data_IF_022586615864
#
_entry.id   IF_022586615864
#
_cell.length_a   1.000
_cell.length_b   1.000
_cell.length_c   1.000
_cell.angle_alpha   90.00
_cell.angle_beta   90.00
_cell.angle_gamma   90.00
#
_symmetry.space_group_name_H-M   'P 1'
#
loop_
_entity.id
_entity.type
_entity.pdbx_description
1 polymer ?
#
# COMPACT_ATOMS: atom_id res chain seq x y z
N UNK A 1 -12.46 26.50 -31.65
CA UNK A 1 -12.72 26.93 -30.14
C UNK A 1 -11.80 26.32 -29.36
N UNK A 2 -10.88 27.04 -28.48
CA UNK A 2 -9.87 26.89 -27.68
C UNK A 2 -10.98 26.86 -26.28
N UNK A 3 -10.88 25.63 -25.92
CA UNK A 3 -12.14 25.50 -24.20
C UNK A 3 -10.83 26.47 -23.56
N UNK A 4 -12.08 28.00 -22.93
CA UNK A 4 -11.75 28.37 -21.70
C UNK A 4 -11.23 27.60 -20.44
N UNK A 5 -10.01 27.30 -19.34
CA UNK A 5 -10.03 26.37 -18.59
C UNK A 5 -10.82 26.84 -17.44
N UNK A 6 -11.70 25.86 -16.76
CA UNK A 6 -12.49 26.76 -15.34
C UNK A 6 -11.73 27.35 -14.37
N UNK A 7 -11.95 28.17 -13.40
CA UNK A 7 -11.33 28.76 -12.22
C UNK A 7 -10.52 27.68 -11.61
N UNK A 8 -11.69 26.02 -11.18
CA UNK A 8 -10.74 25.01 -10.44
C UNK A 8 -9.49 24.81 -10.94
N UNK A 9 -9.63 24.66 -12.80
CA UNK A 9 -8.87 23.93 -13.17
C UNK A 9 -7.37 25.07 -13.31
N UNK A 10 -7.40 26.45 -13.20
CA UNK A 10 -6.86 27.48 -12.88
C UNK A 10 -6.05 27.23 -11.43
N UNK A 11 -7.23 27.38 -10.58
CA UNK A 11 -6.24 27.35 -8.99
C UNK A 11 -5.75 25.89 -9.00
N UNK A 12 -5.91 25.06 -9.32
CA UNK A 12 -5.38 23.75 -9.14
C UNK A 12 -3.81 23.69 -9.84
N UNK A 13 -3.44 24.33 -11.19
CA UNK A 13 -2.62 24.30 -11.76
C UNK A 13 -1.64 25.54 -10.75
N UNK A 14 -1.74 26.19 -10.43
CA UNK A 14 -1.08 27.61 -9.77
C UNK A 14 -1.11 26.92 -8.74
N UNK A 15 -1.45 26.43 -7.57
CA UNK A 15 -1.21 25.60 -6.10
C UNK A 15 -0.09 24.40 -6.44
N UNK A 16 -0.49 23.79 -7.58
CA UNK A 16 0.56 22.55 -7.73
C UNK A 16 1.87 23.10 -7.96
N UNK A 17 1.78 24.87 -8.67
CA UNK A 17 3.37 25.07 -9.26
C UNK A 17 3.29 25.75 -7.88
N UNK A 18 3.03 26.80 -6.90
CA UNK A 18 3.41 26.92 -5.76
C UNK A 18 3.54 25.50 -4.47
N UNK A 19 3.04 24.77 -4.74
CA UNK A 19 3.45 23.38 -4.13
C UNK A 19 5.09 23.06 -4.11
N UNK A 20 5.01 22.83 -5.46
CA UNK A 20 6.45 22.17 -5.84
C UNK A 20 7.40 23.03 -6.51
N UNK A 21 7.60 24.43 -5.93
CA UNK A 21 8.18 25.44 -6.15
C UNK A 21 8.74 25.67 -7.43
N UNK A 22 7.92 25.67 -8.19
CA UNK A 22 8.72 25.94 -10.01
C UNK A 22 8.45 26.79 -10.51
N UNK A 23 8.04 28.00 -9.48
CA UNK A 23 8.67 29.73 -9.74
C UNK A 23 9.68 30.09 -9.33
N UNK A 24 10.25 31.01 -9.60
CA UNK A 24 11.61 31.17 -8.77
C UNK A 24 11.52 32.20 -7.98
N UNK A 25 10.44 32.78 -7.95
CA UNK A 25 9.55 34.29 -7.16
C UNK A 25 9.04 33.42 -5.92
N UNK A 26 8.92 32.13 -5.67
CA UNK A 26 8.15 31.74 -4.79
C UNK A 26 8.23 32.00 -3.70
N UNK A 27 7.03 32.64 -2.70
CA UNK A 27 7.29 33.08 -1.93
C UNK A 27 6.97 32.09 -0.05
N UNK A 28 8.10 31.64 0.25
CA UNK A 28 7.72 29.96 1.18
C UNK A 28 7.03 30.81 2.28
N UNK A 29 6.32 31.80 2.28
CA UNK A 29 5.29 32.21 3.41
C UNK A 29 4.04 32.14 2.70
N UNK A 30 3.65 31.97 1.44
CA UNK A 30 2.84 31.55 0.73
C UNK A 30 2.56 30.22 0.50
N UNK A 31 3.58 29.68 0.31
CA UNK A 31 3.49 28.33 0.00
C UNK A 31 2.95 27.54 1.73
N UNK A 32 4.19 28.09 3.10
CA UNK A 32 3.08 27.49 4.14
C UNK A 32 1.61 28.06 4.12
N UNK A 33 1.57 29.51 4.05
CA UNK A 33 -0.01 29.63 4.07
C UNK A 33 -1.05 28.77 3.34
N UNK A 34 -0.89 28.41 2.05
CA UNK A 34 -1.73 27.36 1.04
C UNK A 34 -1.14 26.02 1.87
N UNK A 35 -0.49 25.80 2.49
CA UNK A 35 -0.30 24.15 2.90
C UNK A 35 -1.09 23.73 4.36
N UNK A 36 -0.96 25.10 4.87
CA UNK A 36 -2.12 25.66 6.66
C UNK A 36 -3.49 25.27 5.92
N UNK A 37 -3.96 26.26 5.15
CA UNK A 37 -5.62 25.96 4.46
C UNK A 37 -5.64 24.60 3.62
N UNK A 38 -4.80 23.91 3.44
CA UNK A 38 -5.41 22.40 2.86
C UNK A 38 -5.59 21.47 4.26
N UNK A 39 -4.46 21.90 4.72
CA UNK A 39 -4.27 20.76 6.24
C UNK A 39 -5.74 21.22 7.08
N UNK A 40 -6.29 22.58 7.07
CA UNK A 40 -7.56 22.52 7.69
C UNK A 40 -9.01 22.19 7.23
N UNK A 41 -8.77 21.82 5.78
CA UNK A 41 -9.74 20.67 5.05
C UNK A 41 -10.69 21.78 4.36
N UNK A 42 -10.63 23.09 4.60
CA UNK A 42 -11.00 24.27 3.52
C UNK A 42 -11.61 23.45 2.34
N UNK A 43 -10.83 23.03 1.46
CA UNK A 43 -10.85 23.25 0.02
C UNK A 43 -10.87 21.51 -0.31
N UNK A 44 -11.50 20.67 0.40
CA UNK A 44 -11.10 19.26 0.32
C UNK A 44 -11.77 18.80 -1.39
N UNK A 45 -12.77 19.47 -2.14
CA UNK A 45 -12.38 19.06 -3.91
C UNK A 45 -11.45 19.58 -4.76
N UNK A 46 -10.56 20.83 -3.90
CA UNK A 46 -9.20 20.99 -4.70
C UNK A 46 -8.34 20.80 -4.44
N UNK A 47 -8.09 19.87 -3.07
CA UNK A 47 -6.81 18.96 -2.83
C UNK A 47 -6.78 17.45 -3.42
N UNK A 48 -8.03 16.88 -3.37
CA UNK A 48 -8.43 15.59 -3.98
C UNK A 48 -8.06 15.92 -5.25
N UNK A 49 -7.90 17.14 -6.68
CA UNK A 49 -7.69 17.06 -7.42
C UNK A 49 -5.95 17.52 -7.83
N UNK A 50 -5.52 18.15 -6.83
CA UNK A 50 -3.97 18.23 -6.19
C UNK A 50 -3.39 16.71 -6.19
N UNK A 51 -4.15 16.28 -5.41
CA UNK A 51 -3.53 15.20 -4.89
C UNK A 51 -3.46 14.26 -6.17
N UNK A 52 -3.96 14.06 -6.72
CA UNK A 52 -4.61 13.38 -8.38
C UNK A 52 -3.08 13.89 -9.40
N UNK A 53 -3.19 15.24 -9.46
CA UNK A 53 -2.57 15.87 -10.20
C UNK A 53 -0.87 15.77 -9.97
N UNK A 54 -0.37 16.03 -8.57
CA UNK A 54 0.79 15.78 -7.75
C UNK A 54 0.86 14.22 -7.90
N UNK A 55 0.31 13.26 -7.64
CA UNK A 55 0.68 12.19 -7.60
C UNK A 55 0.98 11.42 -8.78
N UNK A 56 0.17 12.15 -10.01
CA UNK A 56 0.27 11.19 -11.17
C UNK A 56 1.38 11.66 -12.07
N UNK A 57 1.96 13.04 -12.13
CA UNK A 57 2.86 13.98 -12.94
C UNK A 57 3.75 14.32 -12.11
N UNK A 58 3.87 14.33 -11.14
CA UNK A 58 5.32 15.43 -10.35
C UNK A 58 5.27 14.26 -8.80
N UNK A 59 5.35 13.25 -9.02
CA UNK A 59 5.05 11.88 -7.54
C UNK A 59 6.78 12.56 -7.04
N UNK A 60 7.55 12.70 -8.02
CA UNK A 60 9.12 12.18 -7.87
C UNK A 60 9.40 14.04 -6.76
N UNK A 61 8.25 14.78 -6.89
CA UNK A 61 8.63 16.05 -6.22
C UNK A 61 7.52 16.05 -4.95
N UNK A 62 6.94 15.55 -4.86
CA UNK A 62 5.90 15.29 -3.66
C UNK A 62 6.43 15.00 -2.35
N UNK A 63 6.32 15.85 -0.65
CA UNK A 63 7.33 15.32 0.40
C UNK A 63 6.05 15.32 1.41
N UNK A 64 6.73 13.92 2.50
CA UNK A 64 5.64 14.26 3.57
C UNK A 64 4.32 15.30 3.84
N UNK A 65 5.28 16.91 3.49
CA UNK A 65 4.38 17.80 4.35
C UNK A 65 3.28 18.01 3.30
N UNK A 66 3.90 18.11 1.69
CA UNK A 66 2.57 18.00 0.64
C UNK A 66 1.76 17.41 0.66
N UNK A 67 2.10 15.91 0.69
CA UNK A 67 0.98 14.99 0.66
C UNK A 67 0.22 14.84 2.26
N UNK A 68 0.34 15.51 3.56
CA UNK A 68 0.17 15.69 4.46
C UNK A 68 -0.98 16.52 4.20
N UNK A 69 -0.59 17.93 3.85
CA UNK A 69 -1.81 18.92 3.27
C UNK A 69 -2.91 18.79 2.12
N UNK A 70 -2.42 18.18 1.42
CA UNK A 70 -3.57 17.64 0.30
C UNK A 70 -4.29 16.69 0.22
N UNK A 71 -3.62 15.50 1.26
CA UNK A 71 -5.01 14.40 1.38
C UNK A 71 -6.01 14.43 2.36
N UNK A 72 -7.53 14.24 1.46
CA UNK A 72 -8.47 14.76 2.05
C UNK A 72 -9.13 13.56 3.48
N UNK A 73 -9.52 13.67 4.37
CA UNK A 73 -9.45 13.56 5.03
C UNK A 73 -10.82 11.86 4.85
N UNK A 74 -11.47 12.02 4.18
CA UNK A 74 -12.27 11.32 3.46
C UNK A 74 -11.83 9.96 2.59
N UNK A 75 -10.58 10.47 2.44
CA UNK A 75 -9.46 9.52 1.26
C UNK A 75 -10.08 7.87 1.62
N UNK A 76 -10.50 7.11 0.38
CA UNK A 76 -10.28 5.50 0.76
C UNK A 76 -9.27 4.97 0.33
N UNK A 77 -9.08 5.52 -0.82
CA UNK A 77 -7.91 4.49 -1.91
C UNK A 77 -6.93 6.02 -1.84
N UNK A 78 -5.78 5.54 -1.52
CA UNK A 78 -4.32 6.65 -1.59
C UNK A 78 -3.33 5.30 -2.60
N UNK A 79 -3.04 5.90 -3.89
CA UNK A 79 -2.05 5.22 -4.58
C UNK A 79 -0.65 6.74 -4.54
N UNK A 80 0.21 6.08 -4.14
CA UNK A 80 1.49 6.99 -4.20
C UNK A 80 2.57 5.83 -4.54
N UNK A 81 2.71 6.13 -5.89
CA UNK A 81 3.99 5.14 -6.53
C UNK A 81 4.82 5.81 -7.11
N UNK A 82 6.16 4.74 -7.50
CA UNK A 82 7.42 5.95 -8.00
C UNK A 82 7.67 6.56 -6.84
N UNK A 83 7.98 6.46 -5.58
CA UNK A 83 8.28 7.62 -4.67
C UNK A 83 9.39 7.91 -4.37
N UNK A 84 10.04 9.63 -4.66
CA UNK A 84 11.33 9.37 -4.12
C UNK A 84 11.65 9.07 -2.70
N UNK A 85 12.72 9.50 -2.28
CA UNK A 85 13.09 9.21 -0.47
C UNK A 85 12.80 10.63 0.37
N UNK A 86 12.31 11.90 -0.78
CA UNK A 86 11.42 12.42 0.61
C UNK A 86 10.37 12.17 0.67
N UNK A 87 9.68 11.17 0.20
CA UNK A 87 8.30 10.69 1.49
C UNK A 87 9.10 9.70 2.08
N UNK A 88 8.64 9.78 3.18
CA UNK A 88 9.04 8.86 4.10
C UNK A 88 8.02 8.14 5.03
N UNK A 89 8.31 7.11 5.31
CA UNK A 89 7.15 6.31 6.39
C UNK A 89 6.74 6.67 7.52
N UNK A 90 6.98 8.12 7.75
CA UNK A 90 6.34 9.59 9.09
C UNK A 90 5.31 9.99 8.22
N UNK A 91 5.72 10.67 6.88
CA UNK A 91 4.35 10.88 6.14
C UNK A 91 3.09 9.87 6.00
N UNK A 92 3.71 8.95 5.47
CA UNK A 92 2.43 8.00 5.29
C UNK A 92 1.80 7.66 6.21
N UNK A 93 2.24 7.63 7.53
CA UNK A 93 1.86 7.20 8.64
C UNK A 93 0.54 8.88 9.58
N UNK A 94 1.47 9.65 9.16
CA UNK A 94 0.36 11.43 9.06
C UNK A 94 -0.79 11.07 8.09
N UNK A 95 -0.49 10.37 7.34
CA UNK A 95 -2.03 10.08 6.31
C UNK A 95 -2.82 9.23 6.46
N UNK A 96 -2.28 7.85 7.37
CA UNK A 96 -3.38 7.21 7.95
C UNK A 96 -3.76 7.67 9.16
N UNK A 97 -2.87 8.59 10.02
CA UNK A 97 -3.79 9.10 10.98
C UNK A 97 -5.06 10.48 11.15
N UNK A 98 -4.80 10.72 9.41
CA UNK A 98 -5.52 11.81 8.79
C UNK A 98 -7.20 11.07 7.97
N UNK A 99 -6.44 10.25 7.64
CA UNK A 99 -8.01 9.14 7.14
C UNK A 99 -8.64 7.86 7.53
N UNK A 100 -9.46 8.20 8.52
CA UNK A 100 -9.54 7.24 9.32
C UNK A 100 -10.48 5.85 8.57
N UNK A 101 -10.86 6.77 7.17
CA UNK A 101 -12.02 5.40 6.41
C UNK A 101 -10.57 4.82 5.18
N UNK A 102 -9.56 5.31 5.39
CA UNK A 102 -8.08 4.63 3.99
C UNK A 102 -8.65 2.59 4.43
N UNK A 103 -8.88 2.26 3.06
CA UNK A 103 -9.34 1.39 2.64
C UNK A 103 -8.55 0.81 1.61
N UNK A 104 -7.72 0.91 0.78
CA UNK A 104 -6.88 0.44 0.02
C UNK A 104 -5.52 1.38 -0.19
N UNK A 105 -4.32 1.24 0.03
CA UNK A 105 -3.02 1.14 -0.61
C UNK A 105 -2.33 0.94 -1.52
N UNK A 106 -2.00 1.74 -2.39
CA UNK A 106 -0.83 1.44 -3.73
C UNK A 106 0.31 2.15 -3.31
N UNK A 107 1.42 1.38 -3.20
CA UNK A 107 2.76 2.06 -2.85
C UNK A 107 3.74 1.16 -4.41
N UNK A 108 3.68 1.07 -5.19
CA UNK A 108 4.54 0.12 -6.34
C UNK A 108 5.58 0.74 -6.32
N UNK A 109 6.73 0.31 -6.34
CA UNK A 109 8.49 0.92 -7.07
C UNK A 109 8.40 1.88 -5.48
N UNK A 110 8.14 1.70 -4.36
CA UNK A 110 8.38 2.59 -3.11
C UNK A 110 8.96 1.79 -2.22
N UNK A 111 10.63 1.42 -2.35
CA UNK A 111 11.55 0.50 -2.23
C UNK A 111 11.38 1.41 0.23
N UNK A 112 11.59 2.44 -0.62
CA UNK A 112 11.55 3.26 1.27
C UNK A 112 10.59 3.56 1.94
N UNK A 113 9.52 3.05 1.33
CA UNK A 113 8.42 3.31 2.97
C UNK A 113 8.05 1.90 3.46
N UNK A 114 8.73 1.20 2.73
CA UNK A 114 8.35 -0.11 3.42
C UNK A 114 9.08 -0.56 5.10
N UNK A 115 8.79 -0.51 6.04
CA UNK A 115 9.54 -1.27 6.93
C UNK A 115 8.78 -2.85 7.65
N UNK A 116 9.07 -3.69 8.65
CA UNK A 116 8.69 -4.77 8.98
C UNK A 116 7.89 -3.56 10.46
N UNK A 117 8.14 -3.27 10.83
CA UNK A 117 7.57 -2.69 12.03
C UNK A 117 6.37 -1.08 12.19
N UNK A 118 5.89 -1.14 10.62
CA UNK A 118 5.28 -0.20 10.32
C UNK A 118 3.45 -0.67 10.65
N UNK A 119 3.27 -2.10 10.40
CA UNK A 119 1.70 -2.22 10.17
C UNK A 119 1.47 -2.48 11.78
N UNK A 120 2.33 -2.64 12.69
CA UNK A 120 2.32 -2.49 14.29
C UNK A 120 1.27 -1.48 14.56
N UNK A 121 1.93 -0.41 14.08
CA UNK A 121 1.74 0.99 14.18
C UNK A 121 -0.06 1.55 13.14
N UNK A 122 0.26 0.79 12.30
CA UNK A 122 -0.97 1.09 11.50
C UNK A 122 -2.52 0.37 12.52
N UNK A 123 -2.03 -0.86 13.15
CA UNK A 123 -3.01 -2.03 14.20
C UNK A 123 -3.98 -0.39 15.08
N UNK A 124 -2.76 -0.05 15.50
CA UNK A 124 -2.75 1.29 17.09
C UNK A 124 -3.65 1.78 16.18
N UNK A 125 -3.10 2.48 15.26
CA UNK A 125 -4.75 3.50 14.49
C UNK A 125 -5.65 3.30 14.28
N UNK A 126 -6.13 1.92 14.61
CA UNK A 126 -7.45 1.48 13.96
C UNK A 126 -7.80 1.42 12.74
N UNK A 127 -6.74 1.71 11.27
CA UNK A 127 -6.91 1.24 10.27
C UNK A 127 -7.70 0.13 9.86
N UNK A 128 -8.50 0.02 8.82
CA UNK A 128 -9.17 -1.53 8.11
C UNK A 128 -8.84 -0.68 6.74
N UNK A 129 -7.05 -1.54 6.55
CA UNK A 129 -6.84 -1.26 5.55
C UNK A 129 -7.48 -2.76 4.79
N UNK A 130 -8.11 -2.82 3.21
CA UNK A 130 -8.74 -4.22 2.89
C UNK A 130 -7.74 -4.43 1.76
N UNK A 131 -6.80 -3.42 0.87
CA UNK A 131 -5.75 -4.27 -0.48
C UNK A 131 -4.60 -3.33 -0.03
N UNK A 132 -3.31 -3.74 -0.08
CA UNK A 132 -2.63 -3.33 0.24
C UNK A 132 -1.36 -3.86 -1.35
N UNK A 133 -0.95 -2.76 -2.17
CA UNK A 133 -0.12 -3.37 -3.23
C UNK A 133 0.88 -2.65 -3.14
N UNK A 134 2.21 -3.18 -3.28
CA UNK A 134 3.74 -3.34 -3.34
C UNK A 134 4.34 -3.98 -4.23
N UNK A 135 4.16 -3.51 -5.59
CA UNK A 135 4.35 -4.03 -6.71
C UNK A 135 5.44 -3.75 -6.89
N UNK A 136 6.21 -4.48 -7.80
CA UNK A 136 7.83 -4.36 -8.01
C UNK A 136 8.79 -3.52 -6.69
N UNK A 137 8.32 -3.89 -5.47
CA UNK A 137 9.02 -3.00 -4.48
C UNK A 137 10.27 -3.99 -3.94
N UNK A 138 11.53 -4.12 -4.77
CA UNK A 138 12.81 -4.76 -3.93
C UNK A 138 12.51 -5.10 -2.56
N UNK A 139 13.48 -4.37 -2.18
CA UNK A 139 12.70 -4.00 -0.29
C UNK A 139 12.20 -4.74 0.37
N UNK A 140 11.01 -5.33 -0.32
CA UNK A 140 9.98 -5.88 0.45
C UNK A 140 10.16 -7.24 1.07
N UNK A 141 10.67 -7.87 2.01
CA UNK A 141 11.17 -8.54 2.45
C UNK A 141 9.69 -10.07 2.89
N UNK A 142 10.38 -10.50 2.94
CA UNK A 142 8.95 -12.15 3.63
C UNK A 142 8.62 -11.41 4.86
N UNK A 143 9.41 -11.10 5.82
CA UNK A 143 9.45 -10.19 7.46
C UNK A 143 8.11 -8.72 6.81
N UNK A 144 8.58 -7.97 6.10
CA UNK A 144 7.23 -7.24 5.81
C UNK A 144 5.82 -7.75 5.34
N UNK A 145 5.76 -8.65 4.70
CA UNK A 145 4.43 -9.61 4.13
C UNK A 145 4.03 -9.89 5.31
N UNK A 146 4.82 -10.57 5.96
CA UNK A 146 4.20 -11.57 7.59
C UNK A 146 3.81 -10.82 8.09
N UNK A 147 4.70 -9.47 8.67
CA UNK A 147 3.95 -8.50 9.03
C UNK A 147 2.81 -7.80 9.31
N UNK A 148 2.53 -7.51 7.64
CA UNK A 148 1.35 -6.92 7.17
C UNK A 148 -0.06 -8.00 7.51
N UNK A 149 0.10 -9.09 7.16
CA UNK A 149 -0.68 -10.33 7.72
C UNK A 149 -1.05 -10.56 9.04
N UNK A 150 -0.03 -10.25 10.16
CA UNK A 150 -0.75 -10.62 11.15
C UNK A 150 -0.67 -9.10 12.19
N UNK A 151 -0.77 -7.40 11.56
CA UNK A 151 -1.01 -6.91 11.51
C UNK A 151 -2.19 -6.14 10.78
N UNK A 152 -2.71 -6.31 9.69
CA UNK A 152 -4.04 -6.20 9.50
C UNK A 152 -4.72 -7.29 8.85
N UNK A 153 -5.72 -7.47 10.21
CA UNK A 153 -6.50 -8.70 9.87
C UNK A 153 -7.86 -8.53 9.00
N UNK A 154 -8.19 -7.17 8.46
CA UNK A 154 -8.93 -6.37 7.38
C UNK A 154 -8.37 -6.77 5.85
N UNK A 155 -7.33 -7.43 5.53
CA UNK A 155 -6.25 -7.70 4.57
C UNK A 155 -7.55 -8.38 3.54
N UNK A 156 -7.64 -8.22 2.12
CA UNK A 156 -8.40 -9.12 1.69
C UNK A 156 -7.93 -9.23 -0.06
N UNK A 157 -6.98 -8.12 -0.30
CA UNK A 157 -5.89 -7.81 -1.67
C UNK A 157 -4.92 -7.71 -1.20
N UNK A 158 -4.25 -8.36 -1.10
CA UNK A 158 -2.53 -8.25 -1.48
C UNK A 158 -1.52 -8.62 -3.02
N UNK A 159 -0.85 -7.48 -3.05
CA UNK A 159 -0.24 -7.47 -4.46
C UNK A 159 0.89 -7.26 -4.25
N UNK A 160 1.73 -8.07 -4.24
CA UNK A 160 3.53 -8.50 -3.93
C UNK A 160 4.19 -9.07 -5.18
N UNK A 161 3.79 -8.85 -6.43
CA UNK A 161 4.29 -8.87 -7.48
C UNK A 161 5.17 -7.72 -8.01
N UNK A 162 6.62 -8.36 -8.32
CA UNK A 162 7.75 -8.49 -8.74
C UNK A 162 8.60 -8.25 -7.83
N UNK A 163 8.21 -8.28 -6.59
CA UNK A 163 9.30 -8.57 -5.38
C UNK A 163 10.16 -9.45 -5.12
N UNK A 164 11.39 -9.12 -5.62
CA UNK A 164 12.34 -10.67 -6.30
C UNK A 164 12.72 -10.72 -4.16
N UNK A 165 12.79 -10.35 -3.58
CA UNK A 165 13.26 -10.80 -2.09
C UNK A 165 12.72 -11.53 -0.99
N UNK A 166 11.05 -12.26 -2.09
CA UNK A 166 10.24 -12.71 -1.61
C UNK A 166 10.65 -14.33 -1.60
N UNK A 167 10.49 -15.24 -0.55
CA UNK A 167 11.19 -16.53 -0.56
C UNK A 167 9.64 -17.29 -0.45
N UNK A 168 10.01 -18.65 -0.42
CA UNK A 168 8.77 -19.64 0.15
C UNK A 168 8.69 -19.51 1.42
N UNK A 169 9.44 -18.76 2.07
CA UNK A 169 8.43 -18.86 3.04
C UNK A 169 7.42 -17.81 3.61
N UNK A 170 7.27 -17.04 2.88
CA UNK A 170 6.53 -15.20 2.80
C UNK A 170 5.21 -16.26 3.61
N UNK A 171 4.50 -16.87 3.12
CA UNK A 171 3.49 -17.40 3.57
C UNK A 171 3.22 -17.95 5.39
N UNK A 172 4.29 -18.38 6.09
CA UNK A 172 4.34 -18.98 6.82
C UNK A 172 4.51 -18.10 7.96
N UNK A 173 3.65 -18.10 8.65
CA UNK A 173 3.23 -17.40 9.71
C UNK A 173 3.69 -17.83 11.36
N UNK A 174 3.01 -19.34 11.26
CA UNK A 174 3.31 -20.50 12.37
C UNK A 174 3.80 -21.40 12.04
N UNK A 175 4.81 -21.42 12.40
CA UNK A 175 6.02 -22.94 12.32
C UNK A 175 5.59 -23.91 12.55
N UNK A 176 5.10 -24.17 13.56
CA UNK A 176 3.97 -24.98 14.88
C UNK A 176 3.40 -26.05 14.34
N UNK A 177 2.00 -24.93 13.83
CA UNK A 177 1.06 -25.30 13.11
C UNK A 177 1.56 -25.79 12.15
N UNK A 178 2.63 -25.57 11.41
CA UNK A 178 2.60 -26.33 9.84
C UNK A 178 3.37 -27.57 10.13
N UNK A 179 4.17 -27.57 11.23
CA UNK A 179 4.79 -28.94 11.67
C UNK A 179 3.26 -30.05 12.20
N UNK A 180 2.97 -29.92 12.99
CA UNK A 180 2.12 -30.50 13.10
C UNK A 180 0.70 -30.85 11.98
N UNK A 181 0.85 -30.18 10.78
CA UNK A 181 -0.33 -30.45 9.58
C UNK A 181 0.34 -31.30 9.30
N UNK A 182 1.71 -31.58 8.32
CA UNK A 182 2.52 -32.62 8.43
C UNK A 182 2.43 -33.78 8.57
N UNK A 183 2.27 -33.55 10.11
CA UNK A 183 2.21 -35.00 10.91
C UNK A 183 1.28 -35.31 11.30
N UNK A 184 -0.13 -34.72 10.85
CA UNK A 184 -1.71 -35.40 11.25
C UNK A 184 -2.59 -35.00 10.04
N UNK A 185 -2.93 -35.52 9.20
CA UNK A 185 -3.78 -35.48 8.13
C UNK A 185 -5.39 -35.45 9.24
N UNK A 186 -5.57 -34.55 10.12
CA UNK A 186 -6.96 -35.09 10.64
C UNK A 186 -8.07 -33.84 9.93
N UNK A 187 -9.14 -34.52 10.07
CA UNK A 187 -10.87 -33.65 9.70
C UNK A 187 -11.16 -32.91 10.88
N UNK A 188 -10.44 -32.65 11.29
CA UNK A 188 -11.57 -31.34 12.57
C UNK A 188 -11.98 -29.79 12.04
N UNK A 189 -12.39 -29.36 12.22
CA UNK A 189 -13.27 -28.21 11.04
C UNK A 189 -13.22 -27.31 12.14
N UNK A 190 -12.28 -27.21 12.96
CA UNK A 190 -12.26 -25.97 13.85
C UNK A 190 -10.94 -25.11 13.59
N UNK A 191 -10.59 -24.75 12.03
CA UNK A 191 -9.66 -24.18 11.81
C UNK A 191 -10.03 -22.62 12.30
N UNK A 192 -9.33 -22.09 13.20
CA UNK A 192 -8.53 -20.46 12.79
C UNK A 192 -7.75 -20.20 11.90
N UNK A 193 -8.45 -19.60 11.00
CA UNK A 193 -7.67 -18.92 9.49
C UNK A 193 -7.39 -17.59 10.28
N UNK A 194 -6.04 -17.33 9.73
CA UNK A 194 -5.58 -16.19 10.33
C UNK A 194 -5.66 -15.02 9.57
N UNK A 195 -5.80 -15.05 7.83
CA UNK A 195 -6.36 -13.93 7.19
C UNK A 195 -7.54 -14.38 6.87
N UNK A 196 -8.23 -13.31 5.86
CA UNK A 196 -9.10 -13.26 5.37
C UNK A 196 -8.98 -12.87 3.66
N UNK A 197 -7.76 -13.07 3.36
CA UNK A 197 -7.49 -13.05 1.69
C UNK A 197 -8.42 -13.42 1.02
N UNK A 198 -8.94 -12.52 0.07
CA UNK A 198 -9.52 -12.81 -1.17
C UNK A 198 -8.73 -13.49 -2.74
N UNK A 199 -7.66 -12.42 -2.50
CA UNK A 199 -6.68 -12.34 -3.42
C UNK A 199 -5.27 -11.87 -3.44
N UNK A 200 -4.35 -12.60 -4.01
CA UNK A 200 -2.70 -12.69 -3.65
C UNK A 200 -2.07 -12.46 -5.19
N UNK A 201 -1.23 -12.02 -5.78
CA UNK A 201 -1.07 -11.69 -6.86
C UNK A 201 0.73 -11.45 -6.30
N UNK A 202 1.30 -12.88 -6.19
CA UNK A 202 3.05 -12.96 -6.25
C UNK A 202 3.80 -12.99 -7.74
N UNK A 203 3.04 -12.67 -9.11
CA UNK A 203 3.90 -12.94 -10.12
C UNK A 203 5.64 -12.19 -10.07
N UNK A 204 6.02 -12.93 -10.96
CA UNK A 204 7.22 -12.02 -11.03
C UNK A 204 8.03 -12.68 -9.71
N UNK A 205 7.70 -13.07 -8.40
CA UNK A 205 8.17 -13.25 -7.99
C UNK A 205 9.25 -15.08 -7.74
N UNK A 206 10.50 -15.05 -8.68
CA UNK A 206 11.24 -16.40 -8.96
C UNK A 206 11.24 -16.80 -7.27
N UNK A 207 11.61 -16.47 -6.18
CA UNK A 207 11.45 -16.76 -4.90
C UNK A 207 10.02 -17.68 -4.68
N UNK A 208 9.22 -17.64 -4.61
CA UNK A 208 8.12 -18.38 -4.71
C UNK A 208 8.00 -19.97 -5.37
N UNK A 209 7.86 -21.11 -4.55
CA UNK A 209 7.68 -22.54 -4.76
C UNK A 209 6.00 -22.53 -4.66
N UNK A 210 6.09 -23.81 -4.77
CA UNK A 210 4.81 -24.59 -4.51
C UNK A 210 4.32 -24.97 -3.09
N UNK A 211 5.89 -25.02 -2.20
CA UNK A 211 5.88 -24.65 -0.41
C UNK A 211 5.34 -23.36 -0.33
N UNK A 212 5.37 -22.41 -1.28
CA UNK A 212 4.37 -20.87 -0.56
C UNK A 212 3.17 -20.96 -0.60
N UNK A 213 2.61 -21.28 -1.72
CA UNK A 213 1.64 -22.17 -2.15
C UNK A 213 0.62 -23.07 -0.91
N UNK A 214 1.22 -23.89 -0.43
CA UNK A 214 1.09 -24.72 0.48
C UNK A 214 0.61 -24.21 2.44
N UNK A 215 2.07 -22.84 2.01
CA UNK A 215 1.47 -22.18 3.53
C UNK A 215 0.47 -21.25 3.21
N UNK A 216 0.04 -20.54 1.93
CA UNK A 216 -1.15 -19.42 1.69
C UNK A 216 -2.05 -20.10 1.90
N UNK A 217 -2.33 -21.77 1.41
CA UNK A 217 -3.60 -22.02 1.29
C UNK A 217 -4.13 -22.59 3.00
N UNK A 218 -3.32 -22.82 3.70
CA UNK A 218 -3.17 -23.35 5.20
C UNK A 218 -3.51 -21.98 5.96
N UNK A 219 -3.35 -20.90 5.42
CA UNK A 219 -3.65 -19.69 6.34
C UNK A 219 -4.78 -19.26 6.10
N UNK A 220 -4.72 -19.03 4.72
CA UNK A 220 -6.08 -18.55 4.31
C UNK A 220 -7.68 -19.29 4.48
N UNK A 221 -8.01 -20.39 4.20
CA UNK A 221 -8.44 -21.26 4.22
C UNK A 221 -9.44 -21.19 2.99
N UNK A 222 -11.18 -20.83 3.49
CA UNK A 222 -12.01 -21.49 2.21
C UNK A 222 -11.99 -19.47 1.53
N UNK A 223 -11.50 -18.66 1.80
CA UNK A 223 -11.70 -17.29 1.50
C UNK A 223 -10.99 -16.87 0.04
N UNK A 224 -9.97 -17.36 -0.29
CA UNK A 224 -8.87 -17.17 -1.11
C UNK A 224 -9.32 -17.87 -2.67
N UNK A 225 -9.75 -16.87 -3.52
CA UNK A 225 -10.74 -16.85 -4.88
C UNK A 225 -9.66 -16.89 -6.16
N UNK A 226 -8.73 -16.02 -5.70
CA UNK A 226 -7.81 -15.52 -6.81
C UNK A 226 -6.49 -15.61 -6.33
N UNK A 227 -5.68 -16.27 -7.04
CA UNK A 227 -4.33 -16.62 -7.22
C UNK A 227 -3.26 -16.28 -8.38
N UNK A 228 -2.28 -14.89 -9.00
CA UNK A 228 -1.85 -15.13 -9.47
C UNK A 228 -0.66 -15.48 -9.24
N UNK A 229 0.17 -16.93 -10.09
CA UNK A 229 1.76 -17.59 -9.99
C UNK A 229 2.37 -17.55 -10.83
N UNK A 230 2.14 -16.38 -11.99
CA UNK A 230 2.97 -15.84 -13.06
C UNK A 230 3.77 -15.90 -13.05
N UNK A 231 5.38 -16.43 -14.04
CA UNK A 231 6.66 -16.15 -13.82
C UNK A 231 7.09 -16.48 -12.28
N UNK A 232 6.31 -17.20 -11.58
CA UNK A 232 7.24 -17.78 -10.24
C UNK A 232 7.56 -19.12 -10.62
N UNK A 233 8.71 -19.67 -9.62
CA UNK A 233 9.03 -20.91 -9.67
C UNK A 233 7.92 -22.42 -9.39
N UNK A 234 6.76 -21.52 -9.21
CA UNK A 234 5.31 -22.97 -9.21
C UNK A 234 5.76 -24.34 -10.43
N UNK A 235 6.00 -25.21 -9.97
CA UNK A 235 5.92 -26.32 -11.37
C UNK A 235 3.44 -26.60 -11.06
N UNK A 236 2.91 -26.03 -11.58
CA UNK A 236 1.54 -26.55 -12.01
C UNK A 236 1.03 -27.88 -11.40
N UNK A 237 2.47 -28.91 -11.58
CA UNK A 237 1.99 -30.25 -11.37
C UNK A 237 2.00 -30.53 -9.34
N UNK A 238 2.84 -29.74 -8.58
CA UNK A 238 3.14 -29.39 -7.32
C UNK A 238 2.02 -29.00 -6.44
N UNK A 239 0.62 -28.53 -7.25
CA UNK A 239 -0.16 -27.43 -6.48
C UNK A 239 -1.04 -28.93 -5.72
N UNK A 240 -1.52 -28.89 -4.53
CA UNK A 240 -2.31 -29.77 -4.28
C UNK A 240 -3.41 -29.48 -4.09
#
# INVERSE_FOLDING_TARGET
MAMVPSLKSISTLASSHVLLDFVEETNPEFTEYLLTLFEDGVFSAVTEDLLIILLQFYSEKVTDRILKAVVPCHLRELKVDKCLPQLTFFGLTEVIKKCPHLQKISLKECDQLMSPGQFVLWRRLGVSITALCLESCHNVSDQVVKSALRHIPTLQHLNVSSCDSLTETVFLLNEELQKEREFTPSHDTSHHYECSLISVDVSGCRGITATAVRHLTSLTGPTLKNVNLSWTSVCIKCIP
#
